data_IF_782452558447
#
_entry.id   IF_782452558447
#
_cell.length_a   1.000
_cell.length_b   1.000
_cell.length_c   1.000
_cell.angle_alpha   90.00
_cell.angle_beta   90.00
_cell.angle_gamma   90.00
#
_symmetry.space_group_name_H-M   'P 1'
#
loop_
_entity.id
_entity.type
_entity.pdbx_description
1 polymer ?
#
# COMPACT_ATOMS: atom_id res chain seq x y z
N UNK A 1 -5.59 -17.71 -2.54
CA UNK A 1 -5.41 -17.56 -1.09
C UNK A 1 -6.73 -16.69 -0.82
N UNK A 2 -6.31 -16.24 0.51
CA UNK A 2 -7.65 -15.64 0.79
C UNK A 2 -6.50 -14.39 1.44
N UNK A 3 -7.42 -12.56 1.62
CA UNK A 3 -6.40 -11.88 2.30
C UNK A 3 -5.69 -11.87 3.17
N UNK A 4 -6.45 -12.37 4.19
CA UNK A 4 -6.16 -12.81 5.46
C UNK A 4 -5.18 -14.01 5.52
N UNK A 5 -4.84 -14.49 4.61
CA UNK A 5 -4.07 -15.95 4.39
C UNK A 5 -2.56 -15.32 3.90
N UNK A 6 -2.78 -14.58 3.03
CA UNK A 6 -1.30 -13.79 2.70
C UNK A 6 -1.12 -13.17 3.71
N UNK A 7 -1.89 -12.24 4.40
CA UNK A 7 -1.08 -11.34 5.57
C UNK A 7 -0.66 -12.10 6.65
N UNK A 8 -1.45 -13.06 7.07
CA UNK A 8 -0.33 -14.65 7.77
C UNK A 8 0.86 -14.84 7.51
N UNK A 9 0.98 -15.20 6.18
CA UNK A 9 2.13 -15.73 5.57
C UNK A 9 3.13 -14.66 5.47
N UNK A 10 2.80 -13.56 5.42
CA UNK A 10 3.68 -12.01 5.27
C UNK A 10 4.31 -12.07 6.89
N UNK A 11 3.32 -11.80 7.97
CA UNK A 11 3.97 -11.72 9.14
C UNK A 11 4.77 -13.23 9.74
N UNK A 12 4.32 -14.33 9.22
CA UNK A 12 5.06 -15.47 9.64
C UNK A 12 6.60 -15.22 9.09
N UNK A 13 6.62 -15.39 7.99
CA UNK A 13 8.00 -14.80 6.88
C UNK A 13 8.67 -13.79 7.35
N UNK A 14 7.91 -12.99 7.78
CA UNK A 14 8.72 -11.61 8.75
C UNK A 14 9.24 -12.45 10.28
N UNK A 15 8.82 -12.83 10.93
CA UNK A 15 9.43 -13.46 12.27
C UNK A 15 10.45 -14.44 12.08
N UNK A 16 10.46 -14.81 11.02
CA UNK A 16 11.25 -16.36 10.33
C UNK A 16 12.80 -15.24 9.31
N UNK A 17 12.54 -13.70 9.41
CA UNK A 17 14.17 -13.44 8.91
C UNK A 17 13.56 -13.28 7.20
N UNK A 18 12.70 -14.45 7.12
CA UNK A 18 12.79 -14.41 5.28
C UNK A 18 11.92 -13.25 4.34
N UNK A 19 12.64 -12.05 4.63
CA UNK A 19 11.84 -10.88 4.34
C UNK A 19 11.10 -10.93 3.31
N UNK A 20 12.07 -11.05 1.95
CA UNK A 20 11.63 -11.11 0.39
C UNK A 20 10.17 -11.88 0.12
N UNK A 21 9.96 -12.91 1.23
CA UNK A 21 8.85 -13.57 1.07
C UNK A 21 7.63 -13.09 1.72
N UNK A 22 8.14 -12.27 2.85
CA UNK A 22 7.08 -11.75 3.60
C UNK A 22 6.42 -10.65 2.76
N UNK A 23 7.57 -10.31 2.23
CA UNK A 23 7.07 -8.70 1.79
C UNK A 23 5.98 -9.10 0.02
N UNK A 24 6.56 -10.30 -0.30
CA UNK A 24 5.60 -10.96 -1.65
C UNK A 24 4.38 -11.10 -0.45
N UNK A 25 4.21 -12.13 -0.02
CA UNK A 25 2.88 -11.99 0.93
C UNK A 25 2.36 -10.83 1.41
N UNK A 26 2.96 -9.56 1.30
CA UNK A 26 2.33 -8.23 1.33
C UNK A 26 1.95 -7.62 0.42
N UNK A 27 2.47 -7.80 -1.07
CA UNK A 27 2.25 -7.53 -1.80
C UNK A 27 0.59 -7.88 -2.62
N UNK A 28 1.09 -9.51 -2.35
CA UNK A 28 -0.33 -10.38 -2.60
C UNK A 28 -1.88 -10.21 -1.49
N UNK A 29 -1.78 -9.41 -0.44
CA UNK A 29 -2.52 -9.30 0.60
C UNK A 29 -3.22 -7.75 -0.43
N UNK A 30 -2.26 -6.90 -0.83
CA UNK A 30 -2.40 -5.85 -1.01
C UNK A 30 -3.31 -5.78 -2.67
N UNK A 31 -2.58 -6.48 -3.58
CA UNK A 31 -3.75 -6.78 -4.70
C UNK A 31 -4.65 -7.31 -4.59
N UNK A 32 -4.97 -8.09 -3.56
CA UNK A 32 -6.12 -9.45 -3.55
C UNK A 32 -7.44 -8.18 -3.06
N UNK A 33 -6.84 -7.17 -1.93
CA UNK A 33 -7.83 -6.40 -1.36
C UNK A 33 -8.31 -5.40 -2.72
N UNK A 34 -7.64 -4.63 -3.41
CA UNK A 34 -7.04 -3.56 -4.56
C UNK A 34 -8.04 -4.59 -5.18
N UNK A 35 -8.04 -5.96 -5.73
CA UNK A 35 -9.17 -5.80 -6.82
C UNK A 35 -10.39 -6.53 -6.42
N UNK A 36 -10.64 -6.83 -5.27
CA UNK A 36 -11.83 -6.98 -4.65
C UNK A 36 -12.71 -5.14 -4.06
N UNK A 37 -12.14 -4.33 -3.99
CA UNK A 37 -12.83 -3.34 -3.72
C UNK A 37 -12.89 -2.39 -5.25
N UNK A 38 -12.04 -2.56 -5.78
CA UNK A 38 -11.74 -1.70 -7.47
C UNK A 38 -11.65 -2.80 -8.85
N UNK A 39 -12.87 -3.33 -9.30
CA UNK A 39 -12.25 -4.37 -10.01
C UNK A 39 -12.41 -3.68 -11.26
N UNK A 40 -12.61 -2.50 -11.47
CA UNK A 40 -12.97 -1.96 -12.71
C UNK A 40 -11.74 -1.16 -13.05
N UNK A 41 -10.65 -0.69 -12.08
CA UNK A 41 -9.78 -0.18 -12.01
C UNK A 41 -8.35 -1.30 -12.42
N UNK A 42 -7.14 0.09 -13.78
CA UNK A 42 -6.15 -1.09 -14.02
C UNK A 42 -5.44 -1.38 -12.55
N UNK A 43 -4.08 -2.03 -12.52
CA UNK A 43 -3.43 -2.78 -10.93
C UNK A 43 -2.65 -1.40 -10.49
N UNK A 44 -2.20 -0.73 -11.07
CA UNK A 44 -1.47 0.68 -10.72
C UNK A 44 -2.16 1.28 -9.38
N UNK A 45 -3.90 1.81 -10.23
CA UNK A 45 -4.31 2.85 -9.93
C UNK A 45 -4.83 2.32 -8.92
N UNK A 46 -5.47 0.75 -8.72
CA UNK A 46 -5.89 -0.23 -7.54
C UNK A 46 -5.54 0.16 -6.46
N UNK A 47 -4.21 -0.34 -6.57
CA UNK A 47 -2.83 -0.12 -5.32
C UNK A 47 -3.05 0.83 -4.82
N UNK A 48 -2.38 2.00 -5.93
CA UNK A 48 -2.48 3.48 -4.79
C UNK A 48 -3.40 4.33 -4.39
N UNK A 49 -4.93 3.34 -4.73
CA UNK A 49 -6.33 3.52 -3.80
C UNK A 49 -6.47 3.01 -3.02
N UNK A 50 -6.04 1.68 -2.72
CA UNK A 50 -6.08 0.80 -1.70
C UNK A 50 -5.04 1.96 -0.58
N UNK A 51 -3.63 1.90 -0.77
CA UNK A 51 -3.25 2.99 0.01
C UNK A 51 -3.48 3.97 0.94
N UNK A 52 -4.53 4.58 0.05
CA UNK A 52 -4.89 5.85 0.25
C UNK A 52 -6.22 5.80 1.06
N UNK A 53 -6.98 4.50 0.34
CA UNK A 53 -7.97 4.17 1.28
C UNK A 53 -7.88 3.81 2.96
N UNK A 54 -6.25 3.46 3.21
CA UNK A 54 -6.01 2.71 4.39
C UNK A 54 -4.91 3.63 5.09
N UNK A 55 -4.49 5.01 4.46
CA UNK A 55 -3.55 5.27 4.99
C UNK A 55 -3.88 6.13 6.58
N UNK A 56 -4.97 5.79 7.12
CA UNK A 56 -4.60 6.08 8.66
C UNK A 56 -4.10 4.94 8.86
N UNK A 57 -4.75 3.57 9.06
CA UNK A 57 -4.37 2.13 9.48
C UNK A 57 -2.60 2.21 9.24
N UNK A 58 -2.25 2.76 8.21
CA UNK A 58 -0.52 2.33 7.31
C UNK A 58 -0.23 3.16 8.71
N UNK A 59 -0.29 4.78 8.44
CA UNK A 59 0.21 5.51 9.81
C UNK A 59 0.15 5.08 10.82
N UNK A 60 -0.61 4.41 11.44
CA UNK A 60 -0.56 3.88 12.81
C UNK A 60 0.72 2.66 13.03
N UNK A 61 1.16 2.01 12.22
CA UNK A 61 1.59 0.80 11.89
C UNK A 61 2.78 0.88 11.48
N UNK A 62 3.07 1.97 10.53
CA UNK A 62 4.13 2.33 10.23
C UNK A 62 5.10 3.74 10.21
N UNK A 63 4.32 4.46 10.57
CA UNK A 63 4.75 5.67 10.80
C UNK A 63 4.04 6.41 11.95
N UNK A 64 3.79 6.05 13.31
CA UNK A 64 3.47 7.14 14.31
C UNK A 64 3.90 8.66 14.05
N UNK A 65 2.73 9.57 14.44
CA UNK A 65 2.87 11.07 14.43
C UNK A 65 3.16 11.52 13.36
N UNK A 66 3.45 10.86 11.96
CA UNK A 66 3.41 11.29 10.84
C UNK A 66 2.12 11.64 10.42
N UNK A 67 1.63 13.26 9.54
CA UNK A 67 0.30 13.27 9.36
C UNK A 67 0.60 13.18 7.51
N UNK A 68 -0.12 11.94 7.47
CA UNK A 68 0.46 10.84 6.40
C UNK A 68 -0.81 11.46 4.88
N UNK A 69 -1.74 12.29 5.93
CA UNK A 69 -3.02 12.80 4.74
C UNK A 69 -2.38 13.83 4.15
N UNK A 70 -1.73 14.52 4.39
CA UNK A 70 -0.96 15.87 4.18
C UNK A 70 0.43 16.25 3.73
N UNK A 71 0.88 15.20 3.76
CA UNK A 71 2.26 15.08 3.79
C UNK A 71 2.22 14.71 2.41
N UNK A 72 3.06 15.76 1.63
CA UNK A 72 3.81 15.74 0.16
C UNK A 72 4.95 15.38 -0.38
N UNK A 73 5.34 14.53 -0.89
CA UNK A 73 7.12 13.97 -1.56
C UNK A 73 7.23 14.99 -2.45
N UNK A 74 8.94 16.01 -2.54
CA UNK A 74 9.14 16.06 -3.42
C UNK A 74 9.53 15.52 -4.66
N UNK A 75 9.07 14.37 -5.19
CA UNK A 75 9.91 13.23 -6.44
C UNK A 75 9.14 13.90 -7.29
N UNK A 76 9.46 13.09 -8.61
CA UNK A 76 9.43 12.96 -9.97
C UNK A 76 8.46 11.52 -9.97
N UNK A 77 7.44 11.32 -9.27
CA UNK A 77 6.82 9.85 -9.94
C UNK A 77 5.67 9.95 -10.55
N UNK A 78 5.22 8.93 -11.30
CA UNK A 78 4.01 8.54 -12.19
C UNK A 78 2.90 8.80 -11.29
N UNK A 79 1.71 9.64 -10.99
CA UNK A 79 0.95 9.75 -9.85
C UNK A 79 -0.58 9.72 -10.80
N UNK A 80 -1.65 9.20 -9.80
CA UNK A 80 -2.84 9.58 -10.49
C UNK A 80 -3.83 10.49 -9.92
N UNK A 81 -2.90 11.46 -8.98
CA UNK A 81 -3.56 12.69 -8.41
C UNK A 81 -3.57 14.02 -10.05
N UNK A 82 -3.69 14.78 -9.37
CA UNK A 82 -4.25 15.75 -10.08
C UNK A 82 -3.31 17.07 -10.37
N UNK A 83 -3.02 17.26 -11.77
CA UNK A 83 -1.41 17.54 -12.08
C UNK A 83 -1.05 18.37 -11.65
N UNK A 84 -1.83 19.29 -10.40
CA UNK A 84 -1.11 20.18 -9.61
C UNK A 84 -1.09 19.85 -7.90
N UNK A 85 -1.77 18.23 -7.75
CA UNK A 85 -1.26 17.66 -6.78
C UNK A 85 0.69 17.30 -6.88
N UNK A 86 1.00 17.20 -6.13
CA UNK A 86 2.40 16.66 -5.55
C UNK A 86 2.03 15.04 -4.87
N UNK A 87 2.99 14.39 -5.29
CA UNK A 87 2.26 12.94 -4.97
C UNK A 87 2.34 12.31 -3.40
N UNK A 88 1.52 11.94 -3.03
CA UNK A 88 1.71 11.48 -1.51
C UNK A 88 2.31 9.20 -1.30
N UNK A 89 1.76 9.25 -0.24
CA UNK A 89 2.75 8.01 -0.04
C UNK A 89 2.35 6.85 -0.80
N UNK A 90 1.22 7.21 -1.07
CA UNK A 90 0.81 5.95 -2.33
C UNK A 90 1.34 6.10 -3.72
N UNK A 91 2.02 7.26 -4.14
CA UNK A 91 3.10 6.94 -5.06
C UNK A 91 4.33 6.82 -4.95
N UNK A 92 4.83 6.55 -3.68
CA UNK A 92 5.95 6.45 -3.83
C UNK A 92 6.48 5.18 -3.20
N UNK A 93 5.67 4.32 -2.59
CA UNK A 93 5.55 2.58 -2.42
C UNK A 93 5.39 2.03 -3.92
#
# INVERSE_FOLDING_TARGET
MTVGASVKQSLEQWDRKMWDVAMLHACNAVDDTSRKRYPSLGAGTRFRRVIRDAVDIYGVMATPGVDLENTRFPVAVRSDLTPEMRPDIADVL
#
